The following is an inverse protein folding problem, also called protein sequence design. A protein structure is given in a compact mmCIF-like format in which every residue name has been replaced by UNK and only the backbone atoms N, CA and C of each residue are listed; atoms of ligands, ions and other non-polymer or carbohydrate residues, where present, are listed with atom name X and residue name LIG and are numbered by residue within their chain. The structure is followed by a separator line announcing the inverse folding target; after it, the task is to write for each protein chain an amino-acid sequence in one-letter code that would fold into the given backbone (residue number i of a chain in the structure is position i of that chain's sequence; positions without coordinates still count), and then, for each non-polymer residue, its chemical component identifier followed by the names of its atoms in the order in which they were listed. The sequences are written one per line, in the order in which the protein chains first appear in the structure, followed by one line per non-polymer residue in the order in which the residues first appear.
data_IF_109932629896
#
_entry.id   IF_109932629896
#
_cell.length_a   1.000
_cell.length_b   1.000
_cell.length_c   1.000
_cell.angle_alpha   90.00
_cell.angle_beta   90.00
_cell.angle_gamma   90.00
#
_symmetry.space_group_name_H-M   'P 1'
#
loop_
_entity.id
_entity.type
_entity.pdbx_description
1 polymer ?
#
# COMPACT_ATOMS: atom_id res chain seq x y z
N UNK A 1 -8.91 -4.91 -14.35
CA UNK A 1 -8.86 -3.75 -15.34
C UNK A 1 -8.17 -4.31 -16.86
N UNK A 2 -7.34 -5.64 -16.63
CA UNK A 2 -6.60 -6.33 -17.75
C UNK A 2 -8.02 -6.78 -19.06
N UNK A 3 -8.98 -7.41 -18.51
CA UNK A 3 -10.16 -7.69 -19.87
C UNK A 3 -10.32 -6.58 -20.37
N UNK A 4 -10.12 -5.23 -19.92
CA UNK A 4 -10.70 -3.69 -20.63
C UNK A 4 -9.46 -3.84 -21.57
N UNK A 5 -8.37 -4.27 -21.78
CA UNK A 5 -7.57 -3.98 -22.92
C UNK A 5 -8.61 -4.69 -24.23
N UNK A 6 -8.21 -5.42 -23.66
CA UNK A 6 -8.88 -6.76 -25.12
C UNK A 6 -10.53 -5.76 -25.50
N UNK A 7 -11.60 -5.36 -24.47
CA UNK A 7 -13.12 -4.62 -24.71
C UNK A 7 -12.06 -3.28 -25.82
N UNK A 8 -11.19 -2.51 -25.14
CA UNK A 8 -10.78 -0.99 -25.99
C UNK A 8 -9.93 -2.01 -27.65
N UNK A 9 -9.61 -2.82 -27.53
CA UNK A 9 -8.80 -3.33 -28.89
C UNK A 9 -10.02 -3.88 -29.64
N UNK A 10 -11.13 -4.37 -29.03
CA UNK A 10 -12.59 -4.99 -29.74
C UNK A 10 -13.12 -3.47 -30.19
N UNK A 11 -13.02 -2.26 -29.74
CA UNK A 11 -13.60 -1.25 -30.33
C UNK A 11 -14.76 -1.13 -29.60
N UNK A 12 -14.79 -1.04 -28.62
CA UNK A 12 -15.80 -0.98 -26.93
C UNK A 12 -15.47 0.74 -26.83
N UNK A 13 -16.05 1.79 -26.88
CA UNK A 13 -15.86 3.03 -26.68
C UNK A 13 -16.19 3.08 -25.19
N UNK A 14 -15.69 3.74 -24.11
CA UNK A 14 -15.90 4.30 -23.27
C UNK A 14 -17.15 4.71 -22.79
N UNK A 15 -17.92 5.08 -21.36
CA UNK A 15 -18.98 5.95 -21.36
C UNK A 15 -20.36 5.06 -21.83
N UNK A 16 -20.23 3.93 -22.62
CA UNK A 16 -21.55 3.48 -22.90
C UNK A 16 -22.34 2.37 -22.12
N UNK A 17 -23.42 2.76 -21.62
CA UNK A 17 -24.53 2.15 -20.38
C UNK A 17 -25.13 1.09 -21.25
N UNK A 18 -25.20 0.73 -22.35
CA UNK A 18 -25.73 -0.40 -22.79
C UNK A 18 -24.90 -0.65 -23.98
N UNK A 19 -24.08 -1.90 -24.13
CA UNK A 19 -23.62 -2.59 -24.81
C UNK A 19 -23.55 -3.90 -25.75
N UNK A 20 -23.33 -4.32 -26.82
CA UNK A 20 -23.47 -5.02 -27.53
C UNK A 20 -23.48 -6.39 -26.79
N UNK A 21 -23.71 -7.65 -26.82
CA UNK A 21 -23.87 -9.27 -26.13
C UNK A 21 -22.75 -9.42 -26.56
N UNK A 22 -21.99 -8.98 -27.41
CA UNK A 22 -20.36 -9.51 -27.68
C UNK A 22 -19.68 -9.37 -26.77
N UNK A 23 -19.91 -8.29 -26.48
CA UNK A 23 -18.72 -7.85 -25.40
C UNK A 23 -19.27 -7.73 -23.81
N UNK A 24 -20.35 -8.91 -23.62
CA UNK A 24 -20.47 -9.45 -22.20
C UNK A 24 -19.63 -10.10 -21.53
N UNK A 25 -19.00 -11.11 -22.03
CA UNK A 25 -17.74 -11.72 -21.12
C UNK A 25 -16.82 -11.46 -20.81
N UNK A 26 -15.76 -10.38 -21.18
CA UNK A 26 -15.07 -9.81 -20.82
C UNK A 26 -15.70 -8.52 -19.54
N UNK A 27 -16.59 -8.25 -19.92
CA UNK A 27 -17.54 -6.78 -18.92
C UNK A 27 -18.17 -7.85 -17.51
N UNK A 28 -18.34 -9.26 -17.68
CA UNK A 28 -18.90 -9.95 -17.04
C UNK A 28 -17.43 -10.49 -15.65
N UNK A 29 -16.53 -10.77 -16.63
CA UNK A 29 -15.02 -11.49 -15.91
C UNK A 29 -14.26 -9.83 -15.13
N UNK A 30 -14.67 -8.84 -15.77
CA UNK A 30 -13.94 -7.39 -14.84
C UNK A 30 -14.99 -7.00 -14.11
N UNK A 31 -16.13 -7.32 -13.92
CA UNK A 31 -17.26 -7.04 -13.00
C UNK A 31 -16.66 -7.94 -11.98
N UNK A 32 -16.24 -9.52 -12.14
CA UNK A 32 -15.84 -10.40 -11.02
C UNK A 32 -14.78 -9.65 -10.24
N UNK A 33 -13.94 -8.95 -10.94
CA UNK A 33 -12.63 -8.70 -10.58
C UNK A 33 -12.99 -7.35 -9.69
N UNK A 34 -13.52 -6.43 -9.91
CA UNK A 34 -14.87 -5.12 -9.74
C UNK A 34 -15.02 -5.45 -8.50
N UNK A 35 -15.70 -6.72 -8.13
CA UNK A 35 -16.22 -6.78 -6.97
C UNK A 35 -14.99 -7.68 -6.19
N UNK A 36 -14.37 -8.19 -6.31
CA UNK A 36 -13.15 -8.65 -5.33
C UNK A 36 -12.06 -7.60 -4.96
N UNK A 37 -11.86 -6.85 -5.64
CA UNK A 37 -11.62 -5.60 -5.58
C UNK A 37 -12.53 -4.69 -3.88
N UNK A 38 -13.37 -4.72 -4.70
CA UNK A 38 -14.16 -3.99 -3.11
C UNK A 38 -14.10 -4.65 -2.41
N UNK A 39 -14.07 -6.08 -2.41
CA UNK A 39 -13.98 -7.36 -1.06
C UNK A 39 -12.64 -6.89 -0.51
N UNK A 40 -11.51 -6.54 -0.97
CA UNK A 40 -10.28 -6.31 -0.73
C UNK A 40 -10.23 -5.00 -0.28
N UNK A 41 -10.70 -3.92 -0.05
CA UNK A 41 -10.79 -2.75 0.42
C UNK A 41 -11.62 -2.91 1.74
N UNK A 42 -12.74 -3.73 1.80
CA UNK A 42 -13.18 -3.92 2.73
C UNK A 42 -12.09 -4.94 4.07
N UNK A 43 -11.59 -5.70 3.13
CA UNK A 43 -10.57 -6.65 4.17
C UNK A 43 -9.01 -5.57 4.71
N UNK A 44 -9.29 -4.61 4.20
CA UNK A 44 -8.07 -3.50 4.13
C UNK A 44 -8.57 -2.59 5.58
N UNK A 45 -9.71 -2.08 5.14
CA UNK A 45 -10.59 -1.51 6.27
C UNK A 45 -10.52 -1.91 7.73
N UNK A 46 -10.89 -2.72 7.78
CA UNK A 46 -10.71 -3.89 9.01
C UNK A 46 -9.67 -4.48 9.37
N UNK A 47 -8.71 -4.41 8.46
CA UNK A 47 -7.34 -4.89 9.13
C UNK A 47 -6.76 -3.85 10.08
N UNK A 48 -6.90 -2.37 9.50
CA UNK A 48 -6.53 -1.37 9.92
C UNK A 48 -7.46 -0.92 10.90
N UNK A 49 -8.68 -1.21 11.78
CA UNK A 49 -9.35 -1.12 12.78
C UNK A 49 -8.62 -1.83 13.57
N UNK A 50 -8.63 -3.39 13.21
CA UNK A 50 -8.22 -4.29 14.02
C UNK A 50 -6.87 -3.17 14.78
N UNK A 51 -5.77 -2.95 13.96
CA UNK A 51 -4.79 -3.15 14.23
C UNK A 51 -4.45 -1.17 15.66
N UNK A 52 -4.72 -0.34 14.98
CA UNK A 52 -5.13 0.72 14.83
C UNK A 52 -6.04 0.87 16.49
N UNK A 53 -7.62 0.16 16.52
CA UNK A 53 -8.32 1.08 17.42
C UNK A 53 -8.62 -0.31 18.29
N UNK A 54 -8.34 -1.48 17.71
CA UNK A 54 -8.75 -2.72 18.81
C UNK A 54 -7.17 -3.45 19.34
N UNK A 55 -6.24 -2.55 18.66
CA UNK A 55 -4.75 -2.80 19.46
C UNK A 55 -4.33 -4.13 19.26
N UNK A 56 -4.95 -5.19 18.39
CA UNK A 56 -4.99 -6.45 18.88
C UNK A 56 -3.75 -6.91 18.21
N UNK A 57 -1.97 -6.78 19.05
CA UNK A 57 -0.63 -7.08 18.57
C UNK A 57 0.07 -6.38 19.41
N UNK A 58 1.54 -7.33 19.36
CA UNK A 58 2.51 -6.93 19.57
C UNK A 58 2.84 -4.90 19.34
N UNK A 59 2.86 -4.48 20.06
CA UNK A 59 3.90 -3.43 19.59
C UNK A 59 4.91 -2.87 18.98
N UNK A 60 4.79 -2.43 17.30
CA UNK A 60 5.63 -1.99 16.26
C UNK A 60 7.50 -1.51 17.26
N UNK A 61 8.47 -2.59 16.85
CA UNK A 61 9.78 -2.12 17.30
C UNK A 61 10.23 -1.03 16.44
N UNK A 62 11.39 -0.36 17.01
CA UNK A 62 12.28 0.64 15.58
C UNK A 62 12.36 0.57 14.76
N UNK A 63 12.62 -0.92 14.69
CA UNK A 63 13.31 -1.46 13.08
C UNK A 63 12.40 -2.26 12.93
N UNK A 64 10.81 -2.31 11.91
CA UNK A 64 10.20 -3.65 11.93
C UNK A 64 10.40 -4.46 10.64
N UNK A 65 11.40 -3.48 9.91
CA UNK A 65 11.38 -3.91 8.62
C UNK A 65 12.94 -4.64 8.06
N UNK A 66 12.70 -5.57 7.76
CA UNK A 66 13.94 -5.96 7.08
C UNK A 66 14.88 -5.19 6.44
N UNK A 67 16.50 -4.95 6.53
CA UNK A 67 17.12 -3.94 6.20
C UNK A 67 16.42 -2.44 6.23
N UNK A 68 15.94 -2.51 7.21
CA UNK A 68 15.23 -0.69 7.47
C UNK A 68 17.09 -0.06 7.95
N UNK A 69 16.94 0.80 7.17
CA UNK A 69 18.01 2.23 7.65
C UNK A 69 16.99 3.54 7.28
N UNK A 70 18.36 4.73 8.28
CA UNK A 70 17.99 5.60 8.22
C UNK A 70 17.37 6.14 9.60
N UNK A 71 17.40 7.36 9.91
CA UNK A 71 17.72 7.82 11.52
C UNK A 71 16.12 7.34 11.85
N UNK A 72 15.28 7.62 11.34
CA UNK A 72 13.85 6.63 11.76
C UNK A 72 13.44 5.65 12.19
N UNK A 73 14.53 4.73 12.08
CA UNK A 73 14.39 3.86 12.63
C UNK A 73 15.31 3.08 13.57
N UNK A 74 15.78 4.43 14.49
CA UNK A 74 16.17 4.05 15.29
C UNK A 74 15.64 5.07 16.56
N UNK A 75 14.16 5.16 16.53
CA UNK A 75 13.40 5.79 17.31
C UNK A 75 12.47 5.27 17.78
N UNK A 76 11.86 4.97 19.23
CA UNK A 76 10.97 3.93 19.11
C UNK A 76 9.45 4.52 18.46
N UNK A 77 8.49 3.37 18.16
CA UNK A 77 7.30 3.56 17.49
C UNK A 77 6.05 3.39 18.51
N UNK A 78 5.24 4.56 19.11
CA UNK A 78 4.96 5.79 18.21
C UNK A 78 6.44 6.60 17.82
N UNK A 79 6.46 7.64 17.53
CA UNK A 79 7.71 8.81 17.46
C UNK A 79 7.38 9.76 18.67
N UNK A 80 8.55 9.93 19.69
CA UNK A 80 8.24 10.78 20.63
C UNK A 80 8.51 12.68 20.15
N UNK A 81 7.40 13.36 20.80
CA UNK A 81 7.71 14.48 20.19
C UNK A 81 8.50 15.31 19.90
N UNK A 82 9.56 15.13 20.89
CA UNK A 82 11.31 15.52 20.28
C UNK A 82 12.31 14.67 20.22
N UNK A 83 12.88 14.14 19.05
CA UNK A 83 13.09 13.00 18.58
C UNK A 83 14.47 12.75 19.05
N UNK A 84 15.32 14.13 18.83
CA UNK A 84 16.79 13.78 19.71
C UNK A 84 17.12 15.10 19.96
N UNK A 85 17.83 14.78 21.28
CA UNK A 85 18.27 15.36 22.41
C UNK A 85 19.54 15.86 22.06
N UNK A 86 20.25 15.11 21.90
CA UNK A 86 21.82 14.85 21.41
C UNK A 86 21.61 14.65 19.72
N UNK A 87 22.75 15.73 18.97
CA UNK A 87 22.72 15.22 17.68
C UNK A 87 22.99 13.45 17.26
N UNK A 88 22.41 12.66 16.18
CA UNK A 88 22.86 11.47 16.45
C UNK A 88 23.97 11.71 14.92
N UNK A 89 25.31 10.53 15.58
CA UNK A 89 26.32 10.24 14.82
C UNK A 89 25.78 9.44 13.66
N UNK A 90 26.03 9.84 12.39
CA UNK A 90 26.18 9.07 11.68
C UNK A 90 26.76 8.58 10.96
N UNK A 91 26.69 6.75 10.75
CA UNK A 91 27.30 5.69 10.41
C UNK A 91 26.49 5.17 9.08
N UNK A 92 27.60 4.67 8.12
CA UNK A 92 27.52 3.92 6.67
C UNK A 92 25.70 2.75 7.01
N UNK A 93 25.85 2.22 8.07
CA UNK A 93 24.85 1.73 8.29
C UNK A 93 23.52 2.05 8.53
N UNK A 94 23.37 3.37 9.00
CA UNK A 94 22.30 4.05 9.55
C UNK A 94 22.16 5.15 8.54
N UNK A 95 22.19 5.10 7.27
CA UNK A 95 22.18 6.23 6.64
C UNK A 95 20.78 5.77 5.84
N UNK A 96 20.09 6.31 5.24
CA UNK A 96 18.91 6.27 4.68
C UNK A 96 19.16 5.95 3.26
N UNK A 97 19.92 6.91 2.55
CA UNK A 97 20.25 6.80 0.75
C UNK A 97 21.88 7.59 1.30
N UNK A 98 22.45 7.27 -0.05
CA UNK A 98 23.75 7.59 -0.41
C UNK A 98 24.78 7.58 0.79
N UNK A 99 26.08 7.74 0.80
CA UNK A 99 27.59 7.13 1.75
C UNK A 99 27.36 8.56 2.51
N UNK A 100 28.36 8.31 4.06
CA UNK A 100 28.44 9.38 5.04
C UNK A 100 29.07 10.90 4.41
N UNK A 101 29.93 10.56 3.18
CA UNK A 101 30.49 11.76 2.75
C UNK A 101 29.90 13.08 1.91
N UNK A 102 28.11 12.47 1.60
CA UNK A 102 27.43 13.40 0.48
C UNK A 102 26.23 13.96 1.52
#
# INVERSE_FOLDING_TARGET
FFPQHFLGLAGMPRRIPDYNVAFADFNMISSIGAFGFGLAQLIFAWIVIDACLLRKGAKATAGVWEGARGLEWTVPSPAPHHTFSTPPVIDDSKLAHGDVSH
#
